data_IF_322981223557
#
_entry.id   IF_322981223557
#
_cell.length_a   1.000
_cell.length_b   1.000
_cell.length_c   1.000
_cell.angle_alpha   90.00
_cell.angle_beta   90.00
_cell.angle_gamma   90.00
#
_symmetry.space_group_name_H-M   'P 1'
#
loop_
_entity.id
_entity.type
_entity.pdbx_description
1 polymer ?
#
# COMPACT_ATOMS: atom_id res chain seq x y z
N UNK A 1 -4.93 -7.74 -8.40
CA UNK A 1 -6.49 -7.50 -9.48
C UNK A 1 -6.90 -6.89 -8.08
N UNK A 2 -8.03 -8.04 -7.52
CA UNK A 2 -8.95 -6.97 -6.42
C UNK A 2 -8.75 -5.70 -5.58
N UNK A 3 -7.44 -5.13 -5.33
CA UNK A 3 -6.72 -3.88 -4.94
C UNK A 3 -6.58 -3.00 -6.13
N UNK A 4 -6.31 -3.06 -6.99
CA UNK A 4 -6.45 -2.32 -8.22
C UNK A 4 -7.76 -2.20 -8.73
N UNK A 5 -8.65 -3.16 -8.93
CA UNK A 5 -10.40 -3.09 -8.79
C UNK A 5 -10.83 -2.15 -7.95
N UNK A 6 -10.48 -2.25 -6.41
CA UNK A 6 -10.82 -1.05 -5.29
C UNK A 6 -10.78 0.53 -5.72
N UNK A 7 -9.21 0.12 -6.31
CA UNK A 7 -8.52 1.71 -6.25
C UNK A 7 -9.14 2.66 -7.94
N UNK A 8 -9.71 1.73 -8.42
CA UNK A 8 -10.69 2.28 -9.82
C UNK A 8 -11.91 2.44 -9.38
N UNK A 9 -12.47 1.73 -8.54
CA UNK A 9 -13.91 2.54 -8.11
C UNK A 9 -13.81 3.28 -7.19
N UNK A 10 -12.97 3.66 -6.19
CA UNK A 10 -12.92 4.70 -5.10
C UNK A 10 -11.99 5.58 -5.24
N UNK A 11 -11.28 5.86 -6.02
CA UNK A 11 -10.26 6.40 -6.51
C UNK A 11 -9.99 7.29 -8.31
N UNK A 12 -10.16 5.94 -8.58
CA UNK A 12 -10.79 6.42 -10.43
C UNK A 12 -9.24 6.50 -10.90
N UNK A 13 -9.08 7.18 -11.77
CA UNK A 13 -8.04 7.41 -12.84
C UNK A 13 -6.26 8.07 -11.57
N UNK A 14 -5.38 7.48 -11.72
CA UNK A 14 -4.37 7.63 -11.13
C UNK A 14 -3.05 7.35 -11.94
N UNK A 15 -2.35 8.34 -11.97
CA UNK A 15 -1.06 8.58 -13.25
C UNK A 15 0.20 8.00 -12.37
N UNK A 16 0.25 7.32 -10.99
CA UNK A 16 1.26 7.31 -9.69
C UNK A 16 0.85 6.02 -9.08
N UNK A 17 2.05 4.81 -8.83
CA UNK A 17 1.73 3.85 -8.17
C UNK A 17 2.53 3.97 -7.39
N UNK A 18 2.69 3.55 -5.70
CA UNK A 18 3.59 3.20 -4.83
C UNK A 18 3.84 2.12 -4.25
N UNK A 19 4.53 0.78 -4.74
CA UNK A 19 4.77 -0.46 -3.88
C UNK A 19 5.74 0.07 -2.97
N UNK A 20 4.85 -0.54 -1.82
CA UNK A 20 6.40 -1.12 -0.77
C UNK A 20 5.77 -2.49 -0.14
N UNK A 21 7.12 -3.17 -0.62
CA UNK A 21 7.53 -4.45 -0.29
C UNK A 21 7.28 -5.15 -1.62
N UNK A 22 8.52 -5.57 -2.07
CA UNK A 22 8.85 -6.18 -3.05
C UNK A 22 9.30 -7.80 -2.99
N UNK A 23 8.11 -8.40 -2.04
CA UNK A 23 8.03 -9.85 -2.07
C UNK A 23 6.84 -10.63 -3.39
N UNK A 24 6.88 -12.07 -3.47
CA UNK A 24 5.81 -12.47 -4.44
C UNK A 24 5.12 -11.42 -5.16
N UNK A 25 3.71 -10.69 -4.04
CA UNK A 25 3.14 -10.33 -3.89
C UNK A 25 2.72 -8.88 -4.99
N UNK A 26 4.46 -8.05 -4.46
CA UNK A 26 4.24 -6.92 -4.62
C UNK A 26 5.09 -6.72 -5.88
N UNK A 27 5.57 -7.72 -6.52
CA UNK A 27 6.24 -7.99 -7.79
C UNK A 27 5.10 -8.13 -8.76
N UNK A 28 4.10 -8.93 -8.49
CA UNK A 28 2.84 -9.18 -9.34
C UNK A 28 1.62 -7.60 -9.40
N UNK A 29 2.08 -7.42 -8.36
CA UNK A 29 1.13 -5.52 -8.22
C UNK A 29 2.32 -4.81 -9.55
N UNK A 30 3.40 -4.65 -9.91
CA UNK A 30 3.69 -4.22 -10.77
C UNK A 30 3.77 -4.44 -11.84
N UNK A 31 3.69 -6.06 -12.07
CA UNK A 31 3.38 -6.39 -13.02
C UNK A 31 1.83 -6.27 -13.65
N UNK A 32 0.87 -6.71 -13.52
CA UNK A 32 -0.80 -6.30 -13.41
C UNK A 32 -0.61 -4.77 -13.60
N UNK A 33 -0.27 -3.69 -13.01
CA UNK A 33 -0.61 -2.43 -13.31
C UNK A 33 0.46 -1.86 -14.03
N UNK A 34 1.56 -2.68 -14.62
CA UNK A 34 2.26 -2.08 -15.77
C UNK A 34 1.36 -2.60 -17.22
N UNK A 35 0.78 -3.88 -17.30
CA UNK A 35 -0.26 -3.82 -18.16
C UNK A 35 -1.41 -3.70 -18.40
N UNK A 36 -2.04 -3.12 -17.44
CA UNK A 36 -3.31 -2.71 -17.12
C UNK A 36 -3.58 -1.06 -17.51
N UNK A 37 -2.09 -0.44 -17.15
CA UNK A 37 -1.98 1.16 -17.30
C UNK A 37 -0.87 1.62 -17.69
N UNK A 38 -0.65 1.64 -19.17
CA UNK A 38 -0.05 1.94 -19.77
C UNK A 38 0.59 3.67 -19.57
N UNK A 39 2.30 3.43 -19.65
CA UNK A 39 2.81 5.15 -18.71
C UNK A 39 2.44 5.65 -17.63
N UNK A 40 1.66 4.51 -16.80
CA UNK A 40 1.94 4.53 -15.40
C UNK A 40 2.76 4.80 -14.70
N UNK A 41 3.33 5.74 -13.78
CA UNK A 41 4.81 6.30 -12.79
C UNK A 41 4.52 5.18 -12.08
N UNK A 42 5.49 4.02 -12.04
CA UNK A 42 5.68 2.88 -10.90
C UNK A 42 6.41 3.48 -10.03
N UNK A 43 6.97 3.52 -8.76
CA UNK A 43 7.58 4.02 -8.02
C UNK A 43 7.99 2.64 -6.63
N UNK A 44 8.62 2.27 -6.05
CA UNK A 44 9.19 1.25 -5.56
C UNK A 44 10.01 1.10 -4.53
N UNK A 45 9.66 0.14 -3.80
CA UNK A 45 10.50 0.40 -2.21
C UNK A 45 10.45 -0.85 -1.56
N UNK A 46 11.88 -0.72 -0.78
CA UNK A 46 12.20 -2.11 0.19
C UNK A 46 12.97 -2.23 0.73
N UNK A 47 13.59 -2.31 1.88
CA UNK A 47 14.67 -1.97 3.12
C UNK A 47 15.79 -2.94 2.69
N UNK A 48 15.43 -3.83 1.93
CA UNK A 48 16.40 -4.96 1.48
C UNK A 48 17.43 -4.58 0.38
N UNK A 49 18.68 -4.32 0.15
CA UNK A 49 19.33 -4.02 -0.98
C UNK A 49 18.82 -5.46 -1.91
N UNK A 50 19.44 -6.67 -1.75
CA UNK A 50 19.08 -7.77 -2.36
C UNK A 50 17.78 -7.85 -2.95
N UNK A 51 16.86 -7.58 -2.38
CA UNK A 51 15.59 -7.91 -2.73
C UNK A 51 15.58 -6.70 -3.90
N UNK A 52 16.00 -5.83 -3.59
CA UNK A 52 15.56 -4.65 -4.70
C UNK A 52 16.33 -4.84 -5.90
N UNK A 53 17.86 -5.21 -5.85
CA UNK A 53 18.33 -5.71 -6.47
C UNK A 53 17.73 -6.64 -7.82
N UNK A 54 17.35 -8.30 -6.94
CA UNK A 54 16.41 -9.48 -7.39
C UNK A 54 15.25 -8.38 -8.60
N UNK A 55 14.49 -7.62 -7.85
CA UNK A 55 12.89 -6.60 -8.07
C UNK A 55 13.70 -5.88 -9.74
N UNK A 56 14.68 -5.04 -9.46
CA UNK A 56 14.94 -4.57 -11.13
C UNK A 56 15.75 -5.43 -12.12
N UNK A 57 16.11 -6.49 -11.71
CA UNK A 57 16.53 -7.63 -12.77
C UNK A 57 15.13 -8.29 -13.18
N UNK A 58 13.89 -8.73 -12.90
CA UNK A 58 13.05 -9.25 -13.01
C UNK A 58 12.30 -7.81 -14.29
N UNK A 59 12.14 -6.84 -13.53
CA UNK A 59 11.13 -5.82 -14.31
C UNK A 59 12.22 -5.37 -15.16
N UNK A 60 13.39 -4.99 -15.35
CA UNK A 60 13.97 -4.71 -16.67
C UNK A 60 13.95 -6.00 -17.83
N UNK A 61 14.16 -7.40 -17.18
CA UNK A 61 14.01 -8.75 -18.54
C UNK A 61 12.26 -8.72 -18.35
N UNK A 62 11.44 -7.83 -18.33
CA UNK A 62 10.67 -7.75 -18.42
C UNK A 62 10.00 -6.45 -19.34
N UNK A 63 10.92 -5.60 -19.16
CA UNK A 63 10.55 -4.30 -20.08
C UNK A 63 9.79 -3.39 -18.98
N UNK A 64 9.84 -3.83 -17.92
CA UNK A 64 9.00 -2.85 -17.17
C UNK A 64 9.46 -1.49 -16.33
N UNK A 65 9.23 -0.27 -16.56
CA UNK A 65 10.05 0.54 -16.02
C UNK A 65 9.27 0.84 -14.90
N UNK A 66 10.55 1.13 -13.51
CA UNK A 66 9.93 1.59 -12.30
C UNK A 66 11.13 2.32 -11.59
N UNK A 67 10.68 3.19 -10.96
CA UNK A 67 11.34 3.83 -10.01
C UNK A 67 11.46 3.71 -8.78
N UNK A 68 12.64 3.22 -8.66
CA UNK A 68 13.47 2.65 -6.76
C UNK A 68 13.51 3.83 -6.33
N UNK A 69 12.73 3.99 -4.85
CA UNK A 69 13.34 5.39 -3.44
C UNK A 69 13.75 4.69 -3.12
N UNK A 70 14.81 6.11 -2.08
CA UNK A 70 15.39 5.60 -0.83
C UNK A 70 14.42 5.57 0.50
N UNK A 71 13.53 5.92 0.77
CA UNK A 71 12.86 6.28 1.84
C UNK A 71 11.15 5.72 1.48
N UNK A 72 10.65 5.43 1.72
CA UNK A 72 8.54 5.34 2.26
C UNK A 72 8.18 6.77 1.84
N UNK A 73 8.82 7.73 2.82
CA UNK A 73 8.05 9.71 2.79
C UNK A 73 8.24 9.85 0.91
N UNK A 74 9.38 9.35 0.29
CA UNK A 74 9.04 9.77 -1.35
C UNK A 74 8.89 9.07 -1.78
N UNK A 75 8.22 7.76 -1.41
CA UNK A 75 7.43 7.01 -2.04
C UNK A 75 6.02 7.81 -1.98
N UNK A 76 5.21 8.05 -0.62
CA UNK A 76 4.06 8.86 -0.29
C UNK A 76 4.34 10.36 -0.60
N UNK A 77 5.44 10.81 -1.31
CA UNK A 77 4.96 12.51 -1.80
C UNK A 77 5.11 11.90 -3.08
N UNK A 78 5.80 11.21 -4.06
CA UNK A 78 5.41 10.55 -5.78
C UNK A 78 4.46 9.92 -6.00
N UNK A 79 3.44 9.35 -5.21
CA UNK A 79 2.61 8.66 -5.79
C UNK A 79 1.39 8.53 -5.17
N UNK A 80 0.00 8.71 -5.97
CA UNK A 80 -0.99 8.89 -5.92
C UNK A 80 -1.89 7.72 -4.86
N UNK A 81 -1.39 6.44 -5.19
CA UNK A 81 -1.76 5.42 -5.27
C UNK A 81 -1.09 4.63 -4.10
N UNK A 82 -0.94 4.48 -2.81
CA UNK A 82 0.41 3.17 -2.20
C UNK A 82 -0.15 1.46 -1.81
N UNK A 83 0.73 1.01 -2.22
CA UNK A 83 0.06 -0.61 -2.18
C UNK A 83 1.25 -0.93 -1.07
N UNK A 84 0.70 -1.27 0.39
CA UNK A 84 1.86 -1.76 0.71
C UNK A 84 1.29 -3.35 1.17
N UNK A 85 1.99 -4.42 1.30
CA UNK A 85 2.48 -5.74 1.13
C UNK A 85 3.28 -6.30 1.84
N UNK A 86 3.87 -6.00 3.31
CA UNK A 86 5.05 -6.37 3.91
C UNK A 86 4.72 -7.75 4.75
N UNK A 87 5.58 -7.95 5.59
CA UNK A 87 5.73 -8.80 6.85
C UNK A 87 5.79 -7.96 8.15
N UNK A 88 5.83 -6.66 8.08
CA UNK A 88 6.20 -5.84 9.17
C UNK A 88 5.16 -6.01 10.00
N UNK A 89 5.91 -5.63 11.54
CA UNK A 89 5.22 -5.71 13.03
C UNK A 89 4.99 -4.69 13.29
N UNK A 90 5.81 -4.16 12.88
CA UNK A 90 5.89 -2.49 13.40
C UNK A 90 5.28 -1.52 12.27
N UNK A 91 4.23 -0.55 12.56
CA UNK A 91 4.05 0.68 11.65
C UNK A 91 4.80 1.20 11.19
N UNK A 92 5.16 1.76 10.05
CA UNK A 92 6.17 2.59 9.32
C UNK A 92 5.28 3.42 8.13
N UNK A 93 4.18 3.91 7.94
CA UNK A 93 3.73 4.44 7.31
C UNK A 93 2.56 5.72 7.91
N UNK A 94 3.41 6.52 8.19
CA UNK A 94 3.00 7.42 8.89
C UNK A 94 1.53 8.44 8.54
N UNK A 95 1.12 8.98 9.45
CA UNK A 95 0.01 10.29 9.01
C UNK A 95 0.89 11.31 8.21
N UNK A 96 1.92 12.06 8.60
CA UNK A 96 2.92 13.18 8.21
C UNK A 96 3.05 12.66 7.02
N UNK A 97 3.32 11.48 6.03
CA UNK A 97 3.93 11.24 5.02
C UNK A 97 2.57 10.75 3.85
N UNK A 98 1.18 11.26 4.24
CA UNK A 98 0.03 11.00 3.79
C UNK A 98 -0.61 11.84 3.74
N UNK A 99 -0.77 13.12 4.88
CA UNK A 99 -1.79 14.18 4.75
C UNK A 99 -1.63 15.46 3.82
N UNK A 100 -0.82 15.02 3.45
CA UNK A 100 -0.11 16.48 2.12
C UNK A 100 -1.32 16.49 0.53
N UNK A 101 -1.78 15.50 0.65
CA UNK A 101 -2.81 15.23 -0.74
C UNK A 101 -3.66 14.64 -0.70
N UNK A 102 -4.39 14.25 -2.00
CA UNK A 102 -5.25 13.13 -1.78
C UNK A 102 -4.82 11.47 -2.15
N UNK A 103 -5.24 11.12 -1.33
CA UNK A 103 -4.31 9.60 -1.89
C UNK A 103 -4.86 8.08 -1.46
N UNK A 104 -5.02 7.05 -1.59
CA UNK A 104 -5.60 6.12 -1.78
C UNK A 104 -4.55 5.08 -1.18
N UNK A 105 -4.94 3.83 -0.53
CA UNK A 105 -4.04 3.11 0.17
C UNK A 105 -4.25 1.72 0.05
N UNK A 106 -3.92 0.90 -0.51
CA UNK A 106 -4.07 -0.75 -0.39
C UNK A 106 -3.27 -1.24 0.93
N UNK A 107 -3.78 -1.75 1.68
CA UNK A 107 -3.35 -2.40 2.69
C UNK A 107 -3.43 -3.19 2.59
N UNK A 108 -2.58 -4.65 1.89
CA UNK A 108 -2.47 -5.96 1.77
C UNK A 108 -1.42 -6.81 2.79
N UNK A 109 -0.58 -6.51 3.56
CA UNK A 109 0.00 -6.66 4.50
C UNK A 109 -0.33 -7.68 5.73
N UNK A 110 -1.15 -6.75 6.04
CA UNK A 110 -2.22 -7.31 7.13
C UNK A 110 -3.19 -8.28 7.11
N UNK A 111 -3.11 -9.48 7.47
CA UNK A 111 -3.96 -10.48 7.45
C UNK A 111 -3.71 -11.58 8.89
N UNK A 112 -3.06 -10.69 9.75
CA UNK A 112 -2.98 -11.49 11.09
C UNK A 112 -2.77 -10.23 12.36
N UNK A 113 -3.28 -9.95 13.19
CA UNK A 113 -3.34 -8.94 14.39
C UNK A 113 -2.05 -8.79 14.49
N UNK A 114 -0.97 -9.22 14.33
CA UNK A 114 0.17 -9.06 14.52
C UNK A 114 1.49 -8.42 13.15
N UNK A 115 0.65 -8.15 12.24
CA UNK A 115 1.29 -7.99 10.93
C UNK A 115 0.51 -6.26 11.25
N UNK A 116 0.86 -5.29 11.18
CA UNK A 116 1.33 -3.59 11.15
C UNK A 116 1.70 -3.01 10.48
N UNK A 117 1.48 -2.44 9.32
CA UNK A 117 2.23 -1.90 8.16
C UNK A 117 1.92 -0.14 8.33
N UNK A 118 0.40 0.00 8.93
CA UNK A 118 0.29 1.46 9.01
C UNK A 118 -0.31 1.96 10.28
N UNK A 119 0.01 3.28 10.97
CA UNK A 119 -0.27 4.18 11.98
C UNK A 119 -1.33 4.29 12.13
N UNK A 120 -1.95 3.73 13.66
CA UNK A 120 -3.70 3.88 13.74
C UNK A 120 -4.35 5.46 13.44
N UNK A 121 -3.15 6.36 13.30
CA UNK A 121 -3.39 7.79 13.39
C UNK A 121 -3.86 8.12 11.54
N UNK A 122 -3.02 7.05 10.56
CA UNK A 122 -3.77 7.24 9.24
C UNK A 122 -4.95 6.62 9.32
N UNK A 123 -5.35 5.68 10.01
CA UNK A 123 -6.64 5.08 10.15
C UNK A 123 -8.08 5.98 10.00
N UNK A 124 -7.20 6.66 11.58
CA UNK A 124 -8.57 7.79 11.97
C UNK A 124 -8.74 8.93 11.04
N UNK A 125 -7.09 9.41 10.06
CA UNK A 125 -7.63 10.33 9.66
C UNK A 125 -7.99 10.10 8.16
N UNK A 126 -8.58 8.34 7.94
CA UNK A 126 -8.50 8.35 6.74
C UNK A 126 -10.63 8.65 6.29
N UNK A 127 -10.97 9.32 5.22
CA UNK A 127 -12.37 9.51 4.64
C UNK A 127 -13.06 8.13 4.37
N UNK A 128 -12.60 6.83 4.03
CA UNK A 128 -12.80 5.84 3.48
C UNK A 128 -12.41 4.76 3.88
N UNK A 129 -12.96 3.91 4.79
CA UNK A 129 -11.47 2.63 4.99
C UNK A 129 -12.75 1.72 3.90
N UNK A 130 -12.07 0.47 3.08
CA UNK A 130 -12.79 -0.74 2.32
C UNK A 130 -11.98 -2.00 2.71
N UNK A 131 -13.40 -2.70 2.94
CA UNK A 131 -12.70 -4.25 3.59
C UNK A 131 -13.29 -5.48 2.97
N UNK A 132 -13.01 -6.52 2.64
CA UNK A 132 -13.94 -7.67 1.92
C UNK A 132 -14.57 -8.01 2.49
N UNK A 133 -14.22 -8.34 4.08
CA UNK A 133 -15.62 -8.59 4.80
C UNK A 133 -15.20 -7.81 5.93
N UNK A 134 -16.24 -7.32 6.73
CA UNK A 134 -16.33 -6.71 7.85
C UNK A 134 -16.00 -7.01 9.32
N UNK A 135 -16.59 -8.39 8.98
CA UNK A 135 -16.39 -9.10 10.93
C UNK A 135 -15.18 -9.76 10.76
N UNK A 136 -14.41 -10.17 9.69
CA UNK A 136 -13.28 -10.81 9.73
C UNK A 136 -12.19 -9.71 9.65
N UNK A 137 -12.10 -8.68 9.11
CA UNK A 137 -11.26 -7.87 8.90
C UNK A 137 -11.06 -6.94 10.61
N UNK A 138 -12.27 -7.24 11.66
CA UNK A 138 -12.30 -6.37 12.31
C UNK A 138 -11.62 -7.56 13.48
N UNK A 139 -11.26 -8.13 13.27
CA UNK A 139 -10.80 -9.68 13.77
C UNK A 139 -9.36 -9.91 13.71
N UNK A 140 -8.49 -9.44 11.72
CA UNK A 140 -7.76 -10.11 11.39
C UNK A 140 -6.40 -8.88 11.27
N UNK A 141 -7.21 -8.02 10.58
CA UNK A 141 -6.53 -6.97 10.16
C UNK A 141 -5.92 -5.97 11.74
N UNK A 142 -4.70 -6.06 11.59
CA UNK A 142 -3.76 -5.79 12.86
C UNK A 142 -3.87 -3.96 13.06
N UNK A 143 -4.01 -3.39 11.55
CA UNK A 143 -4.14 -2.14 11.27
C UNK A 143 -5.56 -1.72 12.36
N UNK A 144 -7.10 -2.29 11.92
CA UNK A 144 -8.27 -2.44 12.47
C UNK A 144 -8.13 -2.68 13.69
N UNK A 145 -7.62 -3.85 14.50
CA UNK A 145 -7.50 -4.19 15.28
C UNK A 145 -6.76 -2.99 16.54
N UNK A 146 -5.32 -3.03 16.17
CA UNK A 146 -5.11 -1.96 16.71
C UNK A 146 -5.59 -0.24 17.28
N UNK A 147 -6.35 0.24 15.83
CA UNK A 147 -6.77 1.57 15.62
C UNK A 147 -7.94 1.09 16.26
N UNK A 148 -8.78 0.62 16.73
CA UNK A 148 -9.93 -0.23 17.49
C UNK A 148 -9.82 -0.09 18.95
N UNK A 149 -8.59 -1.03 19.42
CA UNK A 149 -8.95 -0.67 20.67
C UNK A 149 -8.15 0.49 21.21
N UNK A 150 -7.59 1.76 20.17
CA UNK A 150 -7.15 2.98 20.49
C UNK A 150 -8.15 3.64 20.77
N UNK A 151 -9.48 3.72 20.45
CA UNK A 151 -10.13 4.34 19.63
C UNK A 151 -10.26 5.05 18.65
N UNK A 152 -9.26 4.90 17.90
CA UNK A 152 -9.24 5.76 16.62
C UNK A 152 -9.84 4.82 15.74
N UNK A 153 -10.41 4.22 14.99
CA UNK A 153 -11.16 3.58 14.40
C UNK A 153 -13.10 3.70 14.56
N UNK A 154 -13.37 4.78 13.17
CA UNK A 154 -14.50 5.19 13.08
C UNK A 154 -15.16 3.87 12.27
N UNK A 155 -16.29 3.74 12.87
CA UNK A 155 -17.17 2.77 11.99
C UNK A 155 -18.22 3.21 11.35
N UNK A 156 -18.58 4.38 11.09
CA UNK A 156 -19.56 4.72 10.05
C UNK A 156 -18.46 5.45 8.71
N UNK A 157 -17.23 4.73 8.63
CA UNK A 157 -16.43 4.84 7.77
C UNK A 157 -15.89 3.66 6.93
N UNK A 158 -16.25 2.58 7.30
CA UNK A 158 -16.16 1.43 6.99
C UNK A 158 -17.14 0.36 5.85
#
# INVERSE_FOLDING_TARGET
VLSILATDYIYGDFSSLGVIGLGKYGLAIVEIVSQLRKGIKINIFTPSQQRMEKALAIFRSEGIDVSPKDSIKKICEESEVITTITKAKDPFLKLEYVNHKRIHINAMGSNIPEKIEIFPEVIKASNLIVVEELEQSLKESGELVIAKKMGMLDMSKI
#
